data_IF_663232880685
#
_entry.id   IF_663232880685
#
_cell.length_a   1.000
_cell.length_b   1.000
_cell.length_c   1.000
_cell.angle_alpha   90.00
_cell.angle_beta   90.00
_cell.angle_gamma   90.00
#
_symmetry.space_group_name_H-M   'P 1'
#
loop_
_entity.id
_entity.type
_entity.pdbx_description
1 polymer ?
#
# COMPACT_ATOMS: atom_id res chain seq x y z
N UNK A 1 12.17 -4.83 -8.92
CA UNK A 1 11.18 -5.71 -8.77
C UNK A 1 11.62 -7.47 -7.88
N UNK A 2 12.88 -7.63 -8.22
CA UNK A 2 13.33 -9.09 -7.25
C UNK A 2 12.86 -9.20 -5.92
N UNK A 3 13.04 -8.00 -5.12
CA UNK A 3 13.11 -7.62 -3.88
C UNK A 3 11.61 -7.58 -3.64
N UNK A 4 10.76 -7.30 -3.85
CA UNK A 4 9.43 -7.27 -3.98
C UNK A 4 8.34 -8.87 -4.47
N UNK A 5 9.42 -9.39 -5.62
CA UNK A 5 8.91 -10.42 -6.00
C UNK A 5 9.00 -11.90 -4.33
N UNK A 6 10.25 -11.39 -3.92
CA UNK A 6 10.48 -12.50 -2.83
C UNK A 6 10.04 -12.16 -1.41
N UNK A 7 9.68 -11.08 -1.65
CA UNK A 7 8.99 -10.23 0.05
C UNK A 7 6.69 -10.54 -0.45
N UNK A 8 6.40 -11.16 -1.60
CA UNK A 8 5.46 -11.64 -1.97
C UNK A 8 5.26 -13.12 -1.59
N UNK A 9 6.18 -13.89 -2.06
CA UNK A 9 6.10 -15.17 -2.39
C UNK A 9 6.29 -15.58 -0.41
N UNK A 10 7.60 -14.62 -0.05
CA UNK A 10 7.47 -15.50 1.36
C UNK A 10 6.26 -14.58 2.20
N UNK A 11 5.65 -14.13 2.16
CA UNK A 11 4.47 -13.60 2.83
C UNK A 11 3.16 -14.10 2.41
N UNK A 12 3.14 -15.16 1.27
CA UNK A 12 2.00 -16.09 0.98
C UNK A 12 2.59 -17.66 1.03
N UNK A 13 3.96 -17.61 1.69
CA UNK A 13 4.67 -19.15 2.39
C UNK A 13 4.50 -19.72 0.77
N UNK A 14 5.15 -19.29 -0.50
CA UNK A 14 4.89 -19.79 -2.16
C UNK A 14 6.82 -20.03 -1.29
N UNK A 15 7.23 -21.01 -1.41
CA UNK A 15 8.59 -21.53 -2.00
C UNK A 15 9.22 -21.65 -3.30
N UNK A 16 8.81 -20.77 -4.63
CA UNK A 16 9.23 -20.49 -5.81
C UNK A 16 10.01 -19.13 -5.57
N UNK A 17 11.63 -19.41 -6.54
CA UNK A 17 12.58 -18.65 -6.72
C UNK A 17 12.31 -18.21 -8.23
N UNK A 18 13.21 -17.01 -8.18
CA UNK A 18 12.90 -16.43 -9.54
C UNK A 18 11.97 -16.33 -10.98
N UNK A 19 12.11 -17.18 -11.99
CA UNK A 19 11.53 -16.48 -13.06
C UNK A 19 9.99 -17.66 -12.59
N UNK A 20 9.85 -18.01 -12.05
CA UNK A 20 9.16 -19.70 -11.36
C UNK A 20 8.20 -18.76 -10.59
N UNK A 21 8.68 -18.47 -9.81
CA UNK A 21 7.93 -16.61 -8.65
C UNK A 21 7.22 -15.91 -9.23
N UNK A 22 8.33 -15.38 -10.01
CA UNK A 22 7.74 -14.03 -10.57
C UNK A 22 6.31 -14.73 -11.47
N UNK A 23 6.38 -15.06 -12.65
CA UNK A 23 4.89 -16.06 -12.82
C UNK A 23 4.19 -16.40 -12.57
N UNK A 24 4.15 -16.97 -11.49
CA UNK A 24 3.48 -17.89 -10.07
C UNK A 24 2.79 -16.17 -9.97
N UNK A 25 3.33 -15.21 -9.69
CA UNK A 25 2.78 -13.73 -8.92
C UNK A 25 1.68 -13.07 -10.05
N UNK A 26 2.44 -12.86 -11.12
CA UNK A 26 1.51 -12.67 -12.26
C UNK A 26 0.32 -13.37 -12.70
N UNK A 27 0.48 -14.03 -12.47
CA UNK A 27 -0.57 -15.40 -12.83
C UNK A 27 -1.89 -15.36 -11.90
N UNK A 28 -1.24 -15.61 -10.76
CA UNK A 28 -2.16 -15.56 -9.26
C UNK A 28 -2.72 -14.30 -8.73
N UNK A 29 -1.99 -13.39 -9.04
CA UNK A 29 -2.30 -11.96 -7.82
C UNK A 29 -2.35 -10.79 -8.85
N UNK A 30 -3.51 -10.50 -9.21
CA UNK A 30 -4.05 -9.12 -9.98
C UNK A 30 -3.57 -8.02 -9.08
N UNK A 31 -3.19 -7.89 -8.05
CA UNK A 31 -2.61 -6.83 -7.28
C UNK A 31 -1.03 -6.82 -7.35
N UNK A 32 -0.40 -7.84 -7.62
CA UNK A 32 0.88 -7.73 -7.96
C UNK A 32 0.95 -7.58 -9.47
N UNK A 33 0.17 -7.71 -10.58
CA UNK A 33 0.08 -7.41 -12.17
C UNK A 33 -0.01 -6.04 -11.58
N UNK A 34 -0.77 -5.23 -10.91
CA UNK A 34 -1.29 -3.59 -10.70
C UNK A 34 0.06 -3.22 -10.45
N UNK A 35 0.33 -3.62 -9.42
CA UNK A 35 2.00 -3.21 -9.12
C UNK A 35 3.15 -3.22 -9.79
N UNK A 36 3.37 -4.08 -10.89
CA UNK A 36 4.33 -4.35 -11.44
C UNK A 36 4.07 -3.33 -12.52
N UNK A 37 2.92 -3.22 -13.32
CA UNK A 37 2.24 -2.43 -14.31
C UNK A 37 2.84 -1.08 -13.43
N UNK A 38 2.57 -0.35 -12.74
CA UNK A 38 2.72 0.60 -11.55
C UNK A 38 4.15 1.06 -11.87
N UNK A 39 5.08 -0.05 -11.62
CA UNK A 39 6.12 0.12 -11.22
C UNK A 39 6.91 0.31 -12.62
N UNK A 40 6.63 -0.86 -13.31
CA UNK A 40 7.73 -0.65 -14.54
C UNK A 40 7.12 0.37 -15.96
N UNK A 41 5.83 0.83 -15.82
CA UNK A 41 4.89 1.89 -16.61
C UNK A 41 4.45 0.84 -17.88
N UNK A 42 4.34 -0.72 -17.98
CA UNK A 42 3.79 -1.51 -18.71
C UNK A 42 2.20 -1.77 -18.85
N UNK A 43 2.01 -0.47 -18.70
CA UNK A 43 0.33 -0.90 -18.17
C UNK A 43 -0.59 -1.06 -19.79
N UNK A 44 0.23 -1.30 -20.90
CA UNK A 44 -0.39 -1.73 -22.14
C UNK A 44 -0.19 -3.25 -22.23
N UNK A 45 0.57 -3.96 -20.77
CA UNK A 45 0.03 -5.28 -20.26
C UNK A 45 -1.27 -5.93 -20.31
N UNK A 46 -1.89 -4.54 -19.75
CA UNK A 46 -3.44 -5.12 -18.85
C UNK A 46 -4.22 -5.40 -19.78
N UNK A 47 -3.52 -5.48 -21.05
CA UNK A 47 -4.90 -5.84 -21.96
C UNK A 47 -4.80 -7.16 -22.57
N UNK A 48 -3.61 -7.88 -21.75
CA UNK A 48 -3.57 -9.08 -22.01
C UNK A 48 -3.89 -10.29 -20.99
N UNK A 49 -4.16 -9.51 -19.46
CA UNK A 49 -3.63 -10.06 -18.04
C UNK A 49 -4.19 -8.42 -17.54
N UNK A 50 -5.68 -8.52 -17.10
CA UNK A 50 -5.94 -7.43 -16.10
C UNK A 50 -5.22 -7.67 -14.64
N UNK A 51 -4.53 -6.02 -14.09
CA UNK A 51 -4.43 -6.32 -12.78
C UNK A 51 -6.06 -6.05 -12.23
N UNK A 52 -5.33 -5.97 -10.97
CA UNK A 52 -6.70 -5.51 -9.88
C UNK A 52 -7.63 -4.45 -10.37
N UNK A 53 -9.23 -4.80 -9.86
CA UNK A 53 -9.62 -3.62 -10.38
C UNK A 53 -9.97 -2.62 -8.67
N UNK A 54 -10.83 -1.63 -9.16
CA UNK A 54 -10.81 -0.62 -8.61
C UNK A 54 -9.67 -0.40 -7.66
N UNK A 55 -8.06 -0.62 -7.82
CA UNK A 55 -7.08 -0.26 -7.19
C UNK A 55 -6.44 1.14 -7.95
N UNK A 56 -6.48 2.23 -7.41
CA UNK A 56 -5.68 3.66 -7.79
C UNK A 56 -4.24 3.67 -7.35
N UNK A 57 -3.44 3.95 -8.21
CA UNK A 57 -2.18 4.36 -7.72
C UNK A 57 -2.33 6.12 -8.52
N UNK A 58 -2.40 7.23 -7.29
CA UNK A 58 -2.02 8.35 -7.76
C UNK A 58 -0.38 9.03 -7.21
N UNK A 59 -0.46 7.89 -5.91
CA UNK A 59 1.06 8.11 -5.60
C UNK A 59 2.33 7.82 -6.82
N UNK A 60 3.24 8.72 -7.16
CA UNK A 60 4.14 8.57 -8.27
C UNK A 60 5.17 7.03 -7.94
N UNK A 61 5.43 6.10 -8.90
CA UNK A 61 6.43 5.28 -8.77
C UNK A 61 7.75 5.78 -8.20
N UNK A 62 8.09 6.14 -8.39
CA UNK A 62 9.37 6.53 -7.63
C UNK A 62 9.40 7.15 -6.19
N UNK A 63 7.64 7.55 -5.38
CA UNK A 63 7.86 7.82 -4.30
C UNK A 63 6.79 7.24 -3.32
N UNK A 64 7.17 5.61 -4.16
CA UNK A 64 6.48 4.11 -3.19
C UNK A 64 7.99 3.46 -3.17
N UNK A 65 8.05 3.35 -2.08
CA UNK A 65 9.41 2.87 -1.49
C UNK A 65 9.32 1.13 -1.98
N UNK A 66 10.41 0.13 -2.15
CA UNK A 66 10.31 -1.63 -2.22
C UNK A 66 9.85 -2.02 -1.55
N UNK A 67 9.09 -2.93 -2.02
CA UNK A 67 8.50 -4.26 -0.96
C UNK A 67 7.40 -4.10 -0.59
N UNK A 68 6.52 -3.26 -1.50
CA UNK A 68 4.80 -2.76 -0.94
C UNK A 68 4.29 -4.20 -1.27
N UNK A 69 3.40 -4.68 -0.49
CA UNK A 69 2.60 -5.65 -0.46
C UNK A 69 1.15 -5.39 -0.59
N UNK A 70 -0.02 -5.64 -1.53
CA UNK A 70 -1.24 -5.30 -1.20
C UNK A 70 -1.44 -6.67 -1.05
N UNK A 71 -3.10 -6.51 0.18
CA UNK A 71 -3.67 -7.68 0.07
C UNK A 71 -5.06 -7.22 -0.32
N UNK A 72 -5.35 -8.04 -0.96
CA UNK A 72 -6.71 -8.30 -1.94
C UNK A 72 -7.18 -6.83 -2.11
N UNK A 73 -6.18 -5.64 -2.36
CA UNK A 73 -6.25 -4.48 -2.51
C UNK A 73 -7.63 -4.20 -3.51
N UNK A 74 -8.50 -4.30 -3.72
CA UNK A 74 -10.01 -3.85 -4.11
C UNK A 74 -11.03 -2.60 -3.32
N UNK A 75 -11.01 -2.05 -4.17
CA UNK A 75 -11.39 -0.70 -4.07
C UNK A 75 -10.49 0.33 -3.35
N UNK A 76 -9.50 0.49 -3.16
CA UNK A 76 -8.27 0.96 -2.79
C UNK A 76 -7.72 1.95 -3.14
N UNK A 77 -7.22 2.90 -2.81
CA UNK A 77 -6.83 4.34 -3.29
C UNK A 77 -5.76 4.46 -2.89
N UNK A 78 -4.13 4.99 -3.26
CA UNK A 78 -3.09 5.19 -2.59
C UNK A 78 -2.83 6.76 -3.78
N UNK A 79 -3.02 7.52 -2.23
CA UNK A 79 -2.87 8.89 -2.79
C UNK A 79 -2.01 9.29 -1.83
N UNK A 80 -0.66 9.01 -1.39
CA UNK A 80 0.43 9.84 -0.66
C UNK A 80 1.23 10.62 -1.13
N UNK A 81 1.90 11.41 -0.53
CA UNK A 81 3.44 12.12 -0.87
C UNK A 81 4.34 11.09 -0.99
N UNK A 82 4.23 9.69 0.13
CA UNK A 82 5.78 9.19 0.25
C UNK A 82 4.69 7.75 0.71
N UNK A 83 5.73 6.59 0.34
CA UNK A 83 4.91 5.45 1.35
C UNK A 83 6.43 4.84 1.42
N UNK A 84 6.48 4.41 2.15
CA UNK A 84 8.13 3.97 2.38
C UNK A 84 8.46 2.43 2.20
N UNK A 85 9.40 1.89 2.35
CA UNK A 85 9.45 0.34 2.45
C UNK A 85 8.93 -0.24 3.02
N UNK A 86 8.35 -2.02 2.70
CA UNK A 86 8.25 -2.68 2.89
C UNK A 86 6.66 -2.84 3.82
N UNK A 87 5.73 -1.66 3.15
CA UNK A 87 4.90 -1.29 3.50
C UNK A 87 3.67 -2.82 3.45
N UNK A 88 2.32 -2.46 3.90
CA UNK A 88 1.23 -3.54 3.35
C UNK A 88 -0.06 -2.68 3.47
N UNK A 89 -0.77 -2.64 2.75
CA UNK A 89 -2.18 -1.81 2.44
C UNK A 89 -2.93 -3.17 2.09
N UNK A 90 -4.05 -3.43 2.71
CA UNK A 90 -5.21 -3.73 2.65
C UNK A 90 -6.49 -3.43 1.64
N UNK A 91 -7.34 -3.85 1.72
CA UNK A 91 -8.37 -3.55 0.69
C UNK A 91 -9.17 -2.59 1.34
N UNK A 92 -10.08 -1.91 0.77
CA UNK A 92 -10.58 -0.57 1.06
C UNK A 92 -9.99 0.16 1.83
N UNK A 93 -8.58 0.55 1.56
CA UNK A 93 -8.21 1.79 1.79
C UNK A 93 -7.94 2.53 1.15
N UNK A 94 -8.15 3.94 1.68
CA UNK A 94 -8.16 5.29 1.45
C UNK A 94 -6.60 6.11 2.02
N UNK A 95 -5.70 6.13 1.14
CA UNK A 95 -4.71 7.75 1.50
C UNK A 95 -5.19 8.38 0.61
N UNK A 96 -5.11 9.97 0.83
CA UNK A 96 -5.88 11.10 0.38
C UNK A 96 -5.53 12.28 0.91
N UNK A 97 -5.86 13.44 -0.01
CA UNK A 97 -6.05 14.68 0.70
C UNK A 97 -7.32 14.91 1.65
N UNK A 98 -6.97 15.77 2.51
CA UNK A 98 -8.39 16.29 3.45
C UNK A 98 -8.75 17.30 2.79
N UNK A 99 -8.32 17.91 2.08
CA UNK A 99 -8.85 19.11 1.47
C UNK A 99 -8.07 19.34 -0.17
N UNK A 100 -9.02 19.17 -1.21
CA UNK A 100 -9.19 19.42 -2.11
C UNK A 100 -8.59 20.50 -3.20
N UNK A 101 -8.63 21.42 -2.07
CA UNK A 101 -7.53 22.69 -2.95
C UNK A 101 -6.34 22.67 -2.34
N UNK A 102 -5.77 21.80 -1.50
CA UNK A 102 -3.82 21.50 -1.48
C UNK A 102 -3.47 20.38 -2.32
N UNK A 103 -2.37 20.41 -2.76
CA UNK A 103 -2.16 19.13 -3.20
C UNK A 103 -1.14 18.79 -2.74
N UNK A 104 -0.59 19.31 -1.69
CA UNK A 104 0.55 18.65 -0.67
C UNK A 104 -0.17 17.87 0.61
N UNK A 105 -1.14 18.44 0.90
CA UNK A 105 -2.29 17.86 1.67
C UNK A 105 -2.52 16.10 1.97
N UNK A 106 -1.73 15.83 1.71
CA UNK A 106 -1.61 14.12 1.51
C UNK A 106 -0.10 13.12 2.62
N UNK A 107 -0.86 12.51 2.93
CA UNK A 107 -0.05 11.84 4.32
C UNK A 107 1.13 11.24 3.24
N UNK A 108 2.43 11.08 4.81
CA UNK A 108 3.37 10.52 4.67
C UNK A 108 3.42 9.45 4.90
N UNK A 109 3.81 8.15 4.38
CA UNK A 109 3.69 6.76 4.71
C UNK A 109 5.18 6.45 5.57
N UNK A 110 5.66 6.02 6.56
CA UNK A 110 6.90 5.68 7.07
C UNK A 110 7.03 3.92 6.69
N UNK A 111 8.16 3.73 6.50
CA UNK A 111 8.85 1.89 6.67
C UNK A 111 7.99 1.36 7.67
N UNK A 112 7.72 -0.16 6.83
CA UNK A 112 6.83 -1.12 7.33
C UNK A 112 5.30 -1.06 7.47
N UNK A 113 5.39 0.44 7.41
CA UNK A 113 3.69 0.54 7.85
C UNK A 113 2.82 -0.55 7.62
N UNK A 114 1.82 -1.17 8.49
CA UNK A 114 0.62 -1.86 7.91
C UNK A 114 -0.80 -1.10 8.00
N UNK A 115 -1.65 -1.27 7.05
CA UNK A 115 -2.64 -0.26 6.83
C UNK A 115 -4.06 -0.99 6.43
N UNK A 116 -4.45 -1.68 7.83
CA UNK A 116 -6.10 -2.95 7.98
C UNK A 116 -6.86 -2.21 6.76
N UNK A 117 -7.40 -3.02 6.46
CA UNK A 117 -8.88 -3.34 5.71
C UNK A 117 -9.92 -2.04 6.40
N UNK A 118 -10.38 -1.40 5.46
CA UNK A 118 -11.35 -0.15 5.44
C UNK A 118 -10.71 1.13 6.08
N UNK A 119 -9.47 1.33 6.36
CA UNK A 119 -8.95 2.31 6.79
C UNK A 119 -8.59 3.22 5.99
N UNK A 120 -8.77 4.67 6.17
CA UNK A 120 -8.35 5.87 6.09
C UNK A 120 -7.74 6.69 6.47
N UNK A 121 -6.83 7.30 5.77
CA UNK A 121 -5.34 7.99 6.45
C UNK A 121 -5.74 9.49 5.70
N UNK A 122 -5.77 10.32 6.17
CA UNK A 122 -5.99 11.74 5.47
C UNK A 122 -5.39 13.17 5.48
N UNK A 123 -4.48 13.56 5.16
CA UNK A 123 -4.41 15.05 5.23
C UNK A 123 -3.25 15.31 5.22
N UNK A 124 -2.12 15.90 5.67
CA UNK A 124 -0.84 16.57 6.26
C UNK A 124 -0.45 15.86 7.41
N UNK A 125 -0.19 14.78 7.12
CA UNK A 125 -0.37 13.57 8.56
C UNK A 125 1.10 12.63 8.29
N UNK A 126 1.85 12.37 9.25
CA UNK A 126 2.95 11.17 9.18
C UNK A 126 2.71 10.28 9.98
N UNK A 127 3.08 9.26 9.29
CA UNK A 127 2.69 7.65 10.20
C UNK A 127 3.67 6.85 10.31
N UNK A 128 4.11 6.72 11.33
CA UNK A 128 5.68 6.95 11.91
C UNK A 128 5.96 5.18 11.51
N UNK A 129 7.12 4.85 11.22
CA UNK A 129 7.82 3.26 11.05
C UNK A 129 7.40 2.37 11.72
N UNK A 130 6.77 0.81 11.57
CA UNK A 130 6.04 0.06 11.92
C UNK A 130 5.10 0.22 12.66
N UNK A 131 4.21 1.21 12.34
CA UNK A 131 2.94 1.41 12.71
C UNK A 131 2.29 0.40 12.20
N UNK A 132 1.05 0.11 12.82
CA UNK A 132 -0.13 0.03 12.42
C UNK A 132 -1.44 0.56 12.74
N UNK A 133 -2.20 0.76 11.58
CA UNK A 133 -3.28 1.42 11.23
C UNK A 133 -4.70 0.61 11.47
N UNK A 134 -5.08 0.19 11.99
CA UNK A 134 -6.46 -0.46 12.35
C UNK A 134 -7.35 -0.87 11.18
N UNK A 135 -8.08 -1.96 11.16
CA UNK A 135 -9.46 -1.99 10.37
C UNK A 135 -10.76 -0.67 10.67
N UNK A 136 -11.07 -0.41 9.78
CA UNK A 136 -11.67 0.87 9.69
C UNK A 136 -11.78 2.14 10.23
N UNK A 137 -9.67 2.23 10.33
CA UNK A 137 -10.13 3.55 11.55
C UNK A 137 -9.92 4.67 11.01
N UNK A 138 -9.83 5.83 11.04
CA UNK A 138 -9.88 7.14 10.62
C UNK A 138 -8.57 7.93 11.16
N UNK A 139 -7.21 8.04 10.28
CA UNK A 139 -6.09 8.29 10.84
C UNK A 139 -6.09 9.63 9.99
N UNK A 140 -6.11 10.95 10.87
CA UNK A 140 -6.74 12.46 10.30
C UNK A 140 -5.46 12.97 11.33
N UNK A 141 -4.33 12.51 12.54
CA UNK A 141 -3.42 12.78 12.54
C UNK A 141 -2.28 11.97 12.86
N UNK A 142 -0.98 12.57 12.49
CA UNK A 142 0.00 12.03 12.67
C UNK A 142 0.21 10.76 13.60
N UNK A 143 1.04 9.66 13.57
CA UNK A 143 0.74 8.55 14.53
C UNK A 143 2.35 8.55 14.89
N UNK A 144 2.82 8.35 15.67
CA UNK A 144 4.29 7.82 16.32
C UNK A 144 4.72 6.57 15.28
N UNK A 145 6.03 6.49 15.68
CA UNK A 145 6.69 5.45 15.21
C UNK A 145 6.39 3.98 15.93
N UNK A 146 6.50 2.66 16.19
CA UNK A 146 6.26 1.44 16.58
C UNK A 146 4.55 1.44 17.11
N UNK A 147 3.98 2.32 16.61
CA UNK A 147 2.14 2.03 17.09
C UNK A 147 1.54 1.88 16.62
N UNK A 148 0.27 1.42 17.09
CA UNK A 148 -1.25 1.04 16.75
C UNK A 148 -2.03 2.35 16.83
N UNK A 149 -2.64 2.48 15.78
CA UNK A 149 -3.87 3.54 16.04
C UNK A 149 -5.29 3.00 15.33
N UNK A 150 -6.21 2.92 16.47
CA UNK A 150 -7.46 2.24 15.85
C UNK A 150 -8.60 3.38 16.36
N UNK A 151 -9.47 3.09 15.81
CA UNK A 151 -10.81 3.59 15.82
C UNK A 151 -11.23 5.03 15.19
N UNK A 152 -12.26 5.45 15.63
CA UNK A 152 -12.83 6.64 14.92
C UNK A 152 -13.60 7.65 15.30
N UNK A 153 -12.77 8.79 16.48
CA UNK A 153 -11.62 9.38 16.26
C UNK A 153 -10.14 8.20 16.10
N UNK A 154 -8.64 8.16 15.81
CA UNK A 154 -8.15 7.49 16.37
C UNK A 154 -7.56 7.39 17.43
N UNK A 155 -7.18 6.59 18.32
CA UNK A 155 -6.80 6.33 19.41
C UNK A 155 -5.21 5.83 19.01
N UNK A 156 -4.61 6.66 19.59
CA UNK A 156 -3.00 5.59 19.57
C UNK A 156 -2.48 4.57 20.85
N UNK A 157 -1.83 3.85 20.49
CA UNK A 157 -1.27 3.09 21.39
C UNK A 157 -0.02 2.53 21.11
N UNK A 158 0.97 2.93 22.04
CA UNK A 158 2.05 2.67 21.99
C UNK A 158 2.24 1.25 22.37
N UNK A 159 3.00 0.09 21.57
CA UNK A 159 3.62 -0.80 21.78
C UNK A 159 4.77 -0.86 22.65
#
# INVERSE_FOLDING_TARGET
>A
MEYERDRWLELNHFHKKELSGFLLLLNVFPEYRSLFYHRTGAKWLSFFAKGQTNLYFHTPQEKIGRGLVLWHAYATVINAQVVGCDCQIWHLVTLGKKDISQDENRPIIGDGVSICTGAVVIGDIQIGDNSLIGANSVANKSVPKNSVAVGTPIQIINK
#
